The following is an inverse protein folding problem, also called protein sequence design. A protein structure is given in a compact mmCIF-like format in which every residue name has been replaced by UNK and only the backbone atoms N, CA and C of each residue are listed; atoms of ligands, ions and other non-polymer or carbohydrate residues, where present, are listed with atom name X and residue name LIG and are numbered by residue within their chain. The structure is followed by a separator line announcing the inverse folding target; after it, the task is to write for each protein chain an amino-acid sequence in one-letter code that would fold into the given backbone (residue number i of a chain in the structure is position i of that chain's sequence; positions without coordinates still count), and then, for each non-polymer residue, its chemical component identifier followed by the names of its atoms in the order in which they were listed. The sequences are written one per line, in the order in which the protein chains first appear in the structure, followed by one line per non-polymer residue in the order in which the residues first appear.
data_IF_147982207357
#
_entry.id   IF_147982207357
#
_cell.length_a   1.000
_cell.length_b   1.000
_cell.length_c   1.000
_cell.angle_alpha   90.00
_cell.angle_beta   90.00
_cell.angle_gamma   90.00
#
_symmetry.space_group_name_H-M   'P 1'
#
loop_
_entity.id
_entity.type
_entity.pdbx_description
1 polymer ?
#
# COMPACT_ATOMS: atom_id res chain seq x y z
N UNK A 1 -54.12 -39.72 23.68
CA UNK A 1 -54.59 -38.88 25.13
C UNK A 1 -54.30 -38.09 24.90
N UNK A 2 -55.44 -36.96 25.55
CA UNK A 2 -54.53 -35.69 26.15
C UNK A 2 -53.88 -34.55 25.26
N UNK A 3 -54.31 -33.85 24.43
CA UNK A 3 -54.89 -32.52 24.82
C UNK A 3 -53.57 -31.17 25.58
N UNK A 4 -53.43 -30.26 25.19
CA UNK A 4 -53.59 -28.96 26.04
C UNK A 4 -52.24 -27.94 25.29
N UNK A 5 -52.88 -27.23 24.52
CA UNK A 5 -53.33 -25.57 24.68
C UNK A 5 -52.36 -24.54 25.48
N UNK A 6 -52.00 -24.16 24.36
CA UNK A 6 -52.41 -22.42 23.67
C UNK A 6 -52.07 -21.22 24.89
N UNK A 7 -51.26 -19.79 24.44
CA UNK A 7 -51.67 -18.77 24.57
C UNK A 7 -50.44 -18.24 25.21
N UNK A 8 -50.37 -17.03 25.43
CA UNK A 8 -50.67 -15.43 24.49
C UNK A 8 -49.16 -14.43 24.84
N UNK A 9 -49.97 -12.96 24.34
CA UNK A 9 -49.37 -12.02 25.10
C UNK A 9 -48.08 -11.63 24.37
N UNK A 10 -47.83 -10.53 23.12
CA UNK A 10 -48.66 -9.18 22.50
C UNK A 10 -48.57 -8.27 23.72
N UNK A 11 -47.09 -7.06 23.63
CA UNK A 11 -47.46 -5.98 24.03
C UNK A 11 -46.62 -4.80 23.40
N UNK A 12 -46.80 -4.82 21.98
CA UNK A 12 -47.50 -3.11 21.43
C UNK A 12 -47.21 -2.30 22.99
N UNK A 13 -46.71 -1.16 22.81
CA UNK A 13 -47.25 0.10 21.62
C UNK A 13 -46.47 1.24 21.90
N UNK A 14 -46.05 1.79 20.89
CA UNK A 14 -45.94 3.35 20.76
C UNK A 14 -44.31 3.83 21.22
N UNK A 15 -44.36 4.58 20.11
CA UNK A 15 -44.03 5.71 19.37
C UNK A 15 -43.76 6.92 19.91
N UNK A 16 -42.20 7.27 19.30
CA UNK A 16 -41.71 8.71 20.09
C UNK A 16 -41.00 9.56 18.58
N UNK A 17 -42.10 9.93 17.85
CA UNK A 17 -41.29 10.96 16.62
C UNK A 17 -40.91 12.05 17.20
N UNK A 18 -40.07 13.17 17.15
CA UNK A 18 -40.10 13.84 16.77
C UNK A 18 -38.69 14.68 16.57
N UNK A 19 -38.14 14.95 15.22
CA UNK A 19 -37.70 15.75 14.84
C UNK A 19 -36.09 15.85 15.44
N UNK A 20 -35.34 17.10 14.12
CA UNK A 20 -35.75 17.58 13.59
C UNK A 20 -34.80 17.88 12.25
N UNK A 21 -35.33 18.13 10.59
CA UNK A 21 -34.55 19.04 9.90
C UNK A 21 -33.19 19.47 9.85
N UNK A 22 -32.09 18.90 8.44
CA UNK A 22 -31.76 19.38 7.71
C UNK A 22 -31.01 20.92 7.60
N UNK A 23 -30.11 21.20 6.70
CA UNK A 23 -29.92 20.77 5.34
C UNK A 23 -28.31 20.80 4.94
N UNK A 24 -28.30 20.38 3.86
CA UNK A 24 -27.51 20.97 3.13
C UNK A 24 -27.09 22.10 2.93
N UNK A 25 -25.39 22.64 2.76
CA UNK A 25 -25.12 23.83 2.47
C UNK A 25 -24.37 23.48 1.07
N UNK A 26 -24.35 23.22 0.21
CA UNK A 26 -23.59 23.82 -0.85
C UNK A 26 -23.21 25.24 -1.01
N UNK A 27 -22.56 25.83 -0.80
CA UNK A 27 -21.47 27.02 -0.87
C UNK A 27 -20.35 26.69 -1.82
N UNK A 28 -19.90 26.55 -2.76
CA UNK A 28 -20.00 27.98 -3.77
C UNK A 28 -18.20 28.61 -3.79
N UNK A 29 -17.53 27.96 -4.26
CA UNK A 29 -16.54 28.85 -4.82
C UNK A 29 -16.61 30.17 -5.05
N UNK A 30 -15.68 31.25 -4.58
CA UNK A 30 -14.65 31.27 -5.94
C UNK A 30 -13.36 31.71 -4.69
N UNK A 31 -11.75 32.15 -5.79
CA UNK A 31 -11.09 33.35 -5.84
C UNK A 31 -9.58 32.82 -5.03
N UNK A 32 -8.78 32.22 -6.15
CA UNK A 32 -7.75 32.20 -6.08
C UNK A 32 -7.07 34.07 -5.85
N UNK A 33 -6.23 34.06 -5.40
CA UNK A 33 -5.17 35.27 -5.95
C UNK A 33 -4.25 35.08 -6.08
N UNK A 34 -3.69 34.59 -7.72
CA UNK A 34 -2.37 34.93 -7.99
C UNK A 34 -1.20 36.13 -7.23
N UNK A 35 -0.24 35.93 -6.59
CA UNK A 35 0.66 36.72 -5.97
C UNK A 35 2.16 36.43 -7.25
N UNK A 36 1.99 37.31 -8.44
CA UNK A 36 2.70 37.59 -9.21
C UNK A 36 3.89 38.28 -8.46
N UNK A 37 5.05 37.90 -7.74
CA UNK A 37 6.42 38.84 -7.56
C UNK A 37 7.39 39.23 -8.59
N UNK A 38 7.02 39.77 -9.87
CA UNK A 38 8.33 40.29 -10.95
C UNK A 38 8.39 41.47 -9.99
N UNK A 39 9.92 41.22 -10.11
CA UNK A 39 10.53 42.87 -9.86
C UNK A 39 11.84 42.20 -10.16
N UNK A 40 12.26 42.89 -11.09
CA UNK A 40 13.65 42.67 -11.58
C UNK A 40 14.60 44.30 -11.19
N UNK A 41 15.80 44.29 -11.36
CA UNK A 41 16.84 45.42 -11.80
C UNK A 41 17.94 44.94 -12.04
N UNK A 42 18.32 45.30 -13.22
CA UNK A 42 19.53 45.00 -13.75
C UNK A 42 20.46 45.92 -13.32
N UNK A 43 21.92 45.35 -13.45
CA UNK A 43 23.09 45.75 -13.55
C UNK A 43 23.22 47.54 -13.15
N UNK A 44 24.27 47.58 -12.19
CA UNK A 44 25.19 48.97 -12.01
C UNK A 44 26.73 47.66 -11.92
N UNK A 45 27.82 47.99 -12.74
CA UNK A 45 28.88 47.86 -12.27
C UNK A 45 29.88 48.66 -11.81
N UNK A 46 30.88 48.12 -10.73
CA UNK A 46 31.96 48.75 -10.62
C UNK A 46 33.11 47.73 -10.74
N UNK A 47 34.21 47.78 -11.20
CA UNK A 47 35.44 46.74 -11.67
C UNK A 47 36.36 47.42 -10.40
N UNK A 48 36.56 45.98 -10.07
CA UNK A 48 38.24 46.16 -9.38
C UNK A 48 39.07 44.90 -10.21
N UNK A 49 40.22 45.49 -10.84
CA UNK A 49 40.39 44.05 -11.22
C UNK A 49 41.76 43.08 -10.00
N UNK A 50 41.03 42.26 -10.08
CA UNK A 50 41.99 40.91 -8.98
C UNK A 50 41.78 39.66 -10.06
N UNK A 51 43.03 39.50 -10.32
CA UNK A 51 43.78 38.47 -11.14
C UNK A 51 43.12 37.12 -11.52
N UNK A 52 42.74 36.31 -12.93
CA UNK A 52 42.07 35.40 -13.44
C UNK A 52 42.85 34.01 -12.94
N UNK A 53 41.83 33.29 -11.69
CA UNK A 53 42.54 32.48 -11.70
C UNK A 53 42.30 31.00 -12.91
N UNK A 54 43.14 30.66 -13.32
CA UNK A 54 43.35 29.63 -14.18
C UNK A 54 41.76 28.92 -14.55
N UNK A 55 41.72 29.05 -15.75
CA UNK A 55 40.56 27.86 -16.13
C UNK A 55 40.54 26.32 -15.66
N UNK A 56 39.96 26.12 -14.74
CA UNK A 56 39.85 24.59 -14.22
C UNK A 56 39.10 23.83 -15.07
N UNK A 57 39.62 22.90 -15.53
CA UNK A 57 39.24 21.76 -16.59
C UNK A 57 37.52 21.36 -16.30
N UNK A 58 36.75 21.42 -17.16
CA UNK A 58 35.53 21.05 -16.37
C UNK A 58 35.78 19.58 -15.57
N UNK A 59 35.82 19.68 -14.23
CA UNK A 59 35.16 18.76 -13.56
C UNK A 59 34.45 17.58 -14.30
N UNK A 60 35.16 16.35 -14.46
CA UNK A 60 34.74 15.17 -14.67
C UNK A 60 33.31 15.06 -14.02
N UNK A 61 32.14 14.85 -14.63
CA UNK A 61 30.76 14.50 -14.14
C UNK A 61 31.54 13.47 -12.99
N UNK A 62 31.49 13.46 -11.99
CA UNK A 62 31.06 12.69 -11.09
C UNK A 62 30.03 11.57 -11.15
N UNK A 63 30.70 10.35 -11.86
CA UNK A 63 29.36 9.33 -12.26
C UNK A 63 29.08 9.40 -10.96
N UNK A 64 27.75 10.24 -10.55
CA UNK A 64 26.93 9.81 -9.31
C UNK A 64 26.32 9.06 -9.23
N UNK A 65 27.51 7.88 -8.57
CA UNK A 65 26.64 6.48 -8.29
C UNK A 65 25.64 6.92 -7.31
N UNK A 66 24.13 6.09 -8.15
CA UNK A 66 23.32 6.17 -7.33
C UNK A 66 23.16 5.84 -6.13
N UNK A 67 22.50 6.59 -5.10
CA UNK A 67 22.42 6.39 -3.68
C UNK A 67 22.45 4.87 -3.64
N UNK A 68 23.28 3.70 -2.63
CA UNK A 68 23.11 2.73 -2.44
C UNK A 68 21.87 2.07 -2.37
N UNK A 69 21.24 1.59 -2.92
CA UNK A 69 19.83 0.43 -3.11
C UNK A 69 20.14 -0.58 -1.41
N UNK A 70 19.09 0.25 -0.45
CA UNK A 70 18.89 -0.57 1.00
C UNK A 70 18.87 -1.91 0.19
N UNK A 71 19.58 -2.41 1.55
CA UNK A 71 19.29 -4.20 1.11
C UNK A 71 18.14 -4.61 0.95
N UNK A 72 16.94 -4.00 1.67
CA UNK A 72 15.90 -4.88 1.81
C UNK A 72 15.21 -4.46 0.30
N UNK A 73 15.58 -3.68 -0.33
CA UNK A 73 14.97 -2.95 -1.86
C UNK A 73 15.92 -3.66 -3.09
N UNK A 74 16.71 -4.56 -2.29
CA UNK A 74 17.84 -5.13 -3.67
C UNK A 74 17.59 -6.07 -4.59
N UNK A 75 16.35 -6.77 -4.07
CA UNK A 75 15.94 -7.62 -4.83
C UNK A 75 14.21 -8.14 -4.82
N UNK A 76 13.38 -8.50 -5.44
CA UNK A 76 11.57 -8.83 -5.19
C UNK A 76 11.68 -9.90 -4.19
N UNK A 77 12.62 -10.47 -3.44
CA UNK A 77 12.98 -11.88 -2.72
C UNK A 77 13.13 -10.80 -1.18
N UNK A 78 14.33 -9.86 -1.12
CA UNK A 78 14.33 -9.12 0.08
C UNK A 78 13.22 -8.24 0.36
N UNK A 79 12.62 -7.45 -0.54
CA UNK A 79 11.04 -6.60 -0.01
C UNK A 79 10.33 -7.46 0.49
N UNK A 80 10.16 -8.39 0.04
CA UNK A 80 9.49 -9.08 0.90
C UNK A 80 9.31 -10.00 1.72
N UNK A 81 10.74 -10.88 2.20
CA UNK A 81 11.56 -10.97 3.39
C UNK A 81 11.21 -9.86 4.42
N UNK A 82 11.89 -8.76 3.98
CA UNK A 82 11.78 -7.56 4.90
C UNK A 82 10.70 -6.91 5.16
N UNK A 83 9.56 -7.69 4.60
CA UNK A 83 8.39 -6.82 4.76
C UNK A 83 7.30 -8.35 5.93
N UNK A 84 7.88 -9.18 5.88
CA UNK A 84 7.58 -10.11 6.62
C UNK A 84 8.34 -10.55 8.22
N UNK A 85 9.57 -10.22 7.55
CA UNK A 85 10.40 -10.28 9.42
C UNK A 85 10.21 -9.37 10.10
N UNK A 86 9.93 -8.18 9.67
CA UNK A 86 9.56 -6.70 10.16
C UNK A 86 8.17 -7.18 11.16
N UNK A 87 8.28 -7.25 12.04
CA UNK A 87 7.71 -7.33 13.63
C UNK A 87 6.75 -6.53 13.56
N UNK A 88 4.81 -6.79 14.14
CA UNK A 88 3.97 -5.55 14.05
C UNK A 88 4.63 -5.06 15.09
N UNK A 89 5.22 -4.92 16.01
CA UNK A 89 6.22 -3.97 16.75
C UNK A 89 6.80 -2.95 15.68
N UNK A 90 7.28 -3.14 14.68
CA UNK A 90 8.10 -2.45 13.74
C UNK A 90 6.88 -1.52 13.21
N UNK A 91 6.57 -0.17 13.64
CA UNK A 91 6.08 0.24 12.73
C UNK A 91 5.89 0.76 11.13
N UNK A 92 4.78 0.87 10.70
CA UNK A 92 5.44 1.19 8.72
C UNK A 92 6.25 1.99 8.47
N UNK A 93 6.80 3.45 9.55
CA UNK A 93 7.59 3.89 8.98
C UNK A 93 9.27 3.18 8.43
N UNK A 94 9.39 1.90 8.90
CA UNK A 94 10.41 1.36 9.03
C UNK A 94 10.41 0.41 7.53
N UNK A 95 9.62 0.04 6.97
CA UNK A 95 8.38 -0.43 6.06
C UNK A 95 8.41 0.22 4.32
N UNK A 96 7.98 1.42 5.15
CA UNK A 96 7.62 2.54 4.25
C UNK A 96 8.48 2.45 2.51
N UNK A 97 10.00 2.36 2.87
CA UNK A 97 11.10 1.96 2.04
C UNK A 97 10.99 0.82 0.71
N UNK A 98 9.44 -0.09 1.39
CA UNK A 98 9.58 -0.83 0.20
C UNK A 98 8.25 -0.91 -0.34
N UNK A 99 7.52 0.22 -0.37
CA UNK A 99 6.46 0.43 -0.88
C UNK A 99 7.08 2.03 -1.96
N UNK A 100 6.40 1.80 -2.92
CA UNK A 100 6.50 3.22 -3.95
C UNK A 100 5.80 4.43 -3.32
N UNK A 101 6.55 5.52 -3.00
CA UNK A 101 6.35 6.89 -2.57
C UNK A 101 4.64 7.36 -2.68
N UNK A 102 4.07 7.30 -3.69
CA UNK A 102 2.61 7.16 -3.49
C UNK A 102 1.23 6.34 -3.62
N UNK A 103 2.29 5.07 -3.09
CA UNK A 103 1.53 3.89 -2.54
C UNK A 103 0.82 3.88 -1.03
N UNK A 104 1.66 5.13 -0.18
CA UNK A 104 0.97 4.89 1.64
C UNK A 104 0.81 6.39 1.46
N UNK A 105 -0.75 6.49 2.03
CA UNK A 105 -1.34 7.43 3.19
C UNK A 105 -0.38 8.51 3.62
N UNK A 106 -0.65 9.73 3.36
CA UNK A 106 0.86 10.20 4.33
C UNK A 106 0.30 10.48 5.57
N UNK A 107 -0.87 9.89 6.43
CA UNK A 107 -1.36 9.88 7.68
C UNK A 107 -0.99 8.36 8.31
N UNK A 108 -0.23 8.76 8.96
CA UNK A 108 0.94 7.77 10.19
C UNK A 108 -0.63 6.42 10.17
N UNK A 109 -1.45 6.96 11.09
CA UNK A 109 -2.38 5.97 11.44
C UNK A 109 -3.13 4.76 10.47
N UNK A 110 -3.17 5.56 9.19
CA UNK A 110 -4.06 4.99 8.40
C UNK A 110 -2.77 4.02 7.88
N UNK A 111 -1.88 4.56 7.58
CA UNK A 111 -0.59 3.47 6.87
C UNK A 111 -0.32 2.36 7.68
N UNK A 112 -0.19 2.57 8.86
CA UNK A 112 0.03 1.86 9.93
C UNK A 112 -0.93 0.46 9.90
N UNK A 113 -2.16 0.96 9.75
CA UNK A 113 -3.07 -0.21 9.39
C UNK A 113 -3.36 -1.33 8.27
N UNK A 114 -3.32 -0.08 7.06
CA UNK A 114 -3.06 -0.53 5.60
C UNK A 114 -1.87 -1.57 6.01
N UNK A 115 -0.77 -1.22 5.98
CA UNK A 115 0.78 -1.76 6.31
C UNK A 115 0.56 -3.13 7.33
N UNK A 116 -0.02 -2.98 8.10
CA UNK A 116 -1.05 -4.31 8.84
C UNK A 116 -2.03 -5.18 7.99
N UNK A 117 -2.55 -5.14 7.46
CA UNK A 117 -4.02 -5.23 6.90
C UNK A 117 -3.32 -6.14 5.93
N UNK A 118 -2.47 -5.34 5.11
CA UNK A 118 -1.25 -5.97 3.88
C UNK A 118 -0.61 -7.43 4.28
N UNK A 119 0.33 -6.84 5.83
CA UNK A 119 0.94 -7.90 6.08
C UNK A 119 -0.02 -9.36 6.11
N UNK A 120 -1.27 -8.94 6.97
CA UNK A 120 -1.93 -10.19 7.16
C UNK A 120 -2.46 -10.74 6.44
N UNK A 121 -2.38 -10.32 5.19
CA UNK A 121 -3.23 -10.81 3.92
C UNK A 121 -2.19 -11.98 3.45
N UNK A 122 -0.41 -10.92 3.00
CA UNK A 122 -0.27 -12.35 2.69
C UNK A 122 0.68 -13.16 3.65
N UNK A 123 0.31 -13.14 5.00
CA UNK A 123 0.50 -14.36 5.70
C UNK A 123 -0.55 -15.50 5.72
N UNK A 124 -1.40 -15.05 5.41
CA UNK A 124 -2.63 -15.64 4.83
C UNK A 124 -2.61 -16.30 4.16
N UNK A 125 -1.98 -15.61 2.59
CA UNK A 125 -1.97 -16.55 1.44
C UNK A 125 -1.21 -17.92 1.99
N UNK A 126 -0.31 -17.46 2.77
CA UNK A 126 1.02 -18.35 2.95
C UNK A 126 2.52 -18.07 2.97
N UNK A 127 2.65 -16.78 2.09
CA UNK A 127 4.25 -16.40 2.35
C UNK A 127 4.98 -16.14 3.45
N UNK A 128 6.03 -16.68 3.55
CA UNK A 128 7.42 -17.03 4.60
C UNK A 128 8.18 -16.72 3.48
N UNK A 129 9.33 -17.37 4.52
CA UNK A 129 10.73 -17.07 4.16
C UNK A 129 11.37 -17.90 3.25
N UNK A 130 10.49 -19.17 3.46
CA UNK A 130 10.91 -20.20 2.73
C UNK A 130 10.48 -20.32 1.29
N UNK A 131 8.92 -19.71 0.82
CA UNK A 131 8.03 -19.31 -0.12
C UNK A 131 8.85 -18.49 -0.59
N UNK A 132 8.71 -17.38 0.08
CA UNK A 132 9.95 -16.02 -0.52
C UNK A 132 11.19 -16.33 -1.51
N UNK A 133 11.66 -17.58 -0.88
CA UNK A 133 13.16 -18.23 -1.56
C UNK A 133 13.02 -18.23 -3.03
N UNK A 134 11.53 -18.70 -3.34
CA UNK A 134 11.30 -18.92 -4.78
C UNK A 134 11.28 -17.88 -5.82
N UNK A 135 11.45 -16.64 -5.15
CA UNK A 135 11.37 -15.48 -6.03
C UNK A 135 12.53 -15.11 -5.95
N UNK A 136 12.91 -14.15 -7.72
CA UNK A 136 14.15 -14.40 -8.33
C UNK A 136 14.79 -13.27 -7.33
N UNK A 137 16.39 -13.26 -7.29
CA UNK A 137 17.09 -12.97 -6.88
C UNK A 137 18.10 -11.25 -7.87
N UNK A 138 18.13 -10.02 -7.28
CA UNK A 138 18.35 -9.07 -8.31
C UNK A 138 18.93 -9.52 -9.88
N UNK A 139 19.65 -10.20 -10.14
CA UNK A 139 20.03 -10.70 -10.87
C UNK A 139 19.44 -11.27 -12.28
N UNK A 140 18.38 -12.04 -11.63
CA UNK A 140 16.98 -12.64 -12.62
C UNK A 140 15.97 -11.99 -12.68
N UNK A 141 15.74 -11.02 -12.01
CA UNK A 141 14.43 -10.39 -11.51
C UNK A 141 13.91 -9.03 -12.82
N UNK A 142 12.63 -10.01 -13.02
CA UNK A 142 12.23 -8.91 -13.67
C UNK A 142 12.26 -7.29 -13.62
N UNK A 143 11.14 -6.65 -14.60
CA UNK A 143 11.18 -5.42 -14.13
C UNK A 143 9.83 -5.18 -13.27
N UNK A 144 9.23 -6.05 -13.24
CA UNK A 144 7.89 -6.63 -12.36
C UNK A 144 7.50 -7.87 -12.05
N UNK A 145 7.57 -8.15 -10.79
CA UNK A 145 7.25 -9.75 -10.04
C UNK A 145 5.97 -9.81 -9.74
N UNK A 146 5.44 -10.72 -10.20
CA UNK A 146 3.83 -11.09 -9.56
C UNK A 146 3.77 -11.69 -7.81
N UNK A 147 3.25 -11.55 -7.49
CA UNK A 147 3.27 -12.02 -5.91
C UNK A 147 2.01 -12.52 -5.55
N UNK A 148 0.81 -11.17 -6.69
CA UNK A 148 -0.58 -12.24 -6.22
C UNK A 148 -1.10 -11.80 -7.30
N UNK A 149 -2.07 -12.46 -8.37
CA UNK A 149 -2.40 -13.79 -7.70
C UNK A 149 -1.40 -15.02 -8.29
N UNK A 150 -1.75 -16.10 -7.42
CA UNK A 150 -0.74 -17.05 -7.07
C UNK A 150 -0.28 -17.87 -8.30
N UNK A 151 1.31 -18.18 -9.08
CA UNK A 151 1.25 -18.64 -10.69
C UNK A 151 1.66 -20.07 -10.05
N UNK A 152 1.31 -20.49 -11.52
CA UNK A 152 1.89 -21.97 -11.29
C UNK A 152 3.22 -22.53 -10.38
N UNK A 153 3.98 -21.91 -10.30
CA UNK A 153 5.30 -21.91 -9.80
C UNK A 153 5.23 -21.87 -7.99
N UNK A 154 3.88 -21.35 -7.15
CA UNK A 154 3.60 -21.64 -6.09
C UNK A 154 2.85 -23.26 -5.44
N UNK A 155 3.48 -23.33 -4.05
CA UNK A 155 2.59 -24.13 -3.63
C UNK A 155 1.05 -24.42 -3.74
N UNK A 156 0.39 -25.68 -3.73
CA UNK A 156 -0.89 -25.91 -4.05
C UNK A 156 -1.36 -25.19 -2.98
N UNK A 157 -1.34 -25.18 -1.95
CA UNK A 157 -2.32 -24.61 -0.99
C UNK A 157 -2.68 -23.20 -0.88
N UNK A 158 -1.17 -22.58 -1.27
CA UNK A 158 -1.40 -20.90 -2.00
C UNK A 158 -1.86 -20.94 -2.92
N UNK A 159 -2.27 -21.58 -4.20
CA UNK A 159 -2.66 -21.08 -4.83
C UNK A 159 -4.54 -21.41 -4.68
N UNK A 160 -4.71 -22.42 -3.89
CA UNK A 160 -6.10 -22.45 -3.62
C UNK A 160 -6.57 -21.41 -2.55
N UNK A 161 -6.11 -20.51 -2.18
CA UNK A 161 -6.47 -19.80 -0.84
C UNK A 161 -6.35 -18.18 -1.96
N UNK A 162 -5.25 -18.45 -3.25
CA UNK A 162 -5.46 -17.36 -3.74
C UNK A 162 -6.35 -17.35 -4.99
N UNK A 163 -7.07 -18.34 -5.48
CA UNK A 163 -7.91 -18.80 -6.50
C UNK A 163 -9.49 -18.66 -5.68
N UNK A 164 -9.68 -18.61 -4.04
CA UNK A 164 -10.64 -18.57 -3.21
C UNK A 164 -10.56 -16.74 -3.23
N UNK A 165 -9.96 -16.07 -2.65
CA UNK A 165 -9.49 -15.21 -2.62
C UNK A 165 -9.74 -13.94 -3.65
N UNK A 166 -9.35 -14.40 -5.34
CA UNK A 166 -9.53 -13.70 -6.19
C UNK A 166 -10.96 -13.66 -6.71
N UNK A 167 -11.82 -14.72 -6.35
CA UNK A 167 -13.04 -15.08 -6.63
C UNK A 167 -13.80 -14.32 -5.98
N UNK A 168 -13.51 -13.63 -4.65
CA UNK A 168 -14.44 -12.67 -3.81
C UNK A 168 -14.08 -11.49 -3.95
N UNK A 169 -12.87 -11.69 -4.11
CA UNK A 169 -12.62 -9.70 -4.14
C UNK A 169 -13.05 -9.19 -6.00
N UNK A 170 -13.13 -10.29 -6.98
CA UNK A 170 -13.41 -9.78 -8.11
C UNK A 170 -12.23 -9.77 -8.65
N UNK A 171 -11.52 -10.53 -8.65
CA UNK A 171 -9.72 -10.35 -9.42
C UNK A 171 -8.81 -8.64 -9.14
N UNK A 172 -9.55 -7.73 -8.61
CA UNK A 172 -9.17 -6.33 -8.27
C UNK A 172 -8.10 -5.97 -7.63
N UNK A 173 -7.84 -7.24 -6.77
CA UNK A 173 -6.53 -6.70 -6.17
C UNK A 173 -5.18 -7.50 -6.33
N UNK A 174 -4.27 -6.77 -7.04
CA UNK A 174 -2.96 -7.37 -7.01
C UNK A 174 -2.05 -7.15 -6.33
N UNK A 175 -1.36 -7.95 -6.29
CA UNK A 175 0.19 -7.55 -5.69
C UNK A 175 1.52 -7.75 -6.00
N UNK A 176 2.26 -6.67 -6.48
CA UNK A 176 3.51 -6.81 -7.59
C UNK A 176 4.63 -5.96 -6.98
N UNK A 177 5.71 -6.12 -6.96
CA UNK A 177 6.94 -5.57 -7.12
C UNK A 177 7.69 -5.16 -8.43
N UNK A 178 7.67 -4.05 -8.45
CA UNK A 178 8.55 -3.24 -9.45
C UNK A 178 9.50 -2.45 -8.99
N UNK A 179 10.56 -2.65 -10.04
CA UNK A 179 11.81 -2.21 -9.98
C UNK A 179 11.51 -0.45 -10.38
N UNK A 180 11.87 0.25 -9.43
CA UNK A 180 11.96 1.65 -9.85
C UNK A 180 13.24 2.10 -10.56
N UNK A 181 13.08 3.41 -10.82
CA UNK A 181 14.34 4.30 -12.12
C UNK A 181 15.58 4.37 -10.89
N UNK A 182 15.10 4.44 -9.43
CA UNK A 182 16.72 4.03 -8.97
C UNK A 182 17.19 2.84 -8.87
N UNK A 183 16.34 1.72 -9.87
CA UNK A 183 16.98 0.23 -9.38
C UNK A 183 16.55 -0.57 -8.47
N UNK A 184 16.03 0.09 -7.20
CA UNK A 184 15.40 -0.49 -6.49
C UNK A 184 14.15 -1.13 -6.52
N UNK A 185 13.81 -1.72 -5.89
CA UNK A 185 12.68 -3.21 -5.96
C UNK A 185 11.49 -2.47 -4.98
N UNK A 186 10.20 -2.31 -5.02
CA UNK A 186 9.30 -1.98 -4.42
C UNK A 186 7.68 -2.60 -4.62
N UNK A 187 6.84 -2.64 -3.78
CA UNK A 187 5.51 -2.72 -4.05
C UNK A 187 5.02 -1.81 -4.63
N UNK A 188 4.12 -2.22 -5.93
CA UNK A 188 3.20 -1.02 -6.35
C UNK A 188 2.16 -0.64 -5.29
N UNK A 189 1.14 0.35 -6.06
CA UNK A 189 0.81 1.27 -5.47
C UNK A 189 -0.76 0.25 -5.03
N UNK A 190 -0.98 -0.19 -6.04
CA UNK A 190 -2.33 -0.95 -6.41
C UNK A 190 -1.82 -2.39 -5.22
N UNK A 191 -1.26 -3.11 -4.55
CA UNK A 191 -0.99 -3.67 -3.20
C UNK A 191 -1.52 -3.46 -2.34
N UNK A 192 -1.63 -2.01 -2.47
CA UNK A 192 -2.25 -1.45 -0.91
C UNK A 192 -3.02 -0.52 -0.93
N UNK A 193 -3.83 -0.34 -1.98
CA UNK A 193 -5.07 0.46 -1.84
C UNK A 193 -6.43 0.26 -1.01
N UNK A 194 -6.31 1.12 0.14
CA UNK A 194 -6.99 0.66 1.75
C UNK A 194 -8.81 0.13 1.14
N UNK A 195 -9.10 0.32 -0.05
CA UNK A 195 -10.59 -0.46 -0.55
C UNK A 195 -10.44 -1.56 -0.90
N UNK A 196 -8.87 -2.28 -1.58
CA UNK A 196 -9.35 -3.54 -2.00
C UNK A 196 -8.56 -4.57 -0.82
N UNK A 197 -7.86 -3.95 0.03
CA UNK A 197 -7.62 -4.44 1.35
C UNK A 197 -8.21 -4.64 2.31
N UNK A 198 -9.21 -3.82 2.71
CA UNK A 198 -10.87 -4.22 3.00
C UNK A 198 -11.32 -5.26 2.68
N UNK A 199 -11.79 -4.71 0.85
CA UNK A 199 -12.33 -6.24 0.32
C UNK A 199 -12.07 -7.54 0.54
N UNK A 200 -10.24 -7.86 0.71
CA UNK A 200 -9.80 -8.67 1.06
C UNK A 200 -9.62 -8.95 2.33
N UNK A 201 -9.46 -8.41 3.14
CA UNK A 201 -9.55 -8.86 4.76
C UNK A 201 -10.97 -9.39 5.41
N UNK A 202 -12.04 -8.93 4.68
CA UNK A 202 -13.64 -9.49 4.74
C UNK A 202 -13.03 -10.38 4.02
N UNK A 203 -12.48 -10.93 2.41
CA UNK A 203 -12.95 -12.10 2.12
C UNK A 203 -12.40 -13.23 3.08
N UNK A 204 -11.11 -12.93 3.59
CA UNK A 204 -10.04 -13.73 4.75
C UNK A 204 -11.62 -14.32 5.49
N UNK A 205 -11.71 -13.37 6.38
CA UNK A 205 -12.87 -13.45 7.38
C UNK A 205 -14.03 -14.35 6.66
N UNK A 206 -14.73 -14.19 5.87
CA UNK A 206 -15.93 -14.94 5.20
C UNK A 206 -14.86 -16.59 4.93
N UNK A 207 -13.90 -16.64 4.36
CA UNK A 207 -13.16 -17.57 4.34
C UNK A 207 -13.37 -18.41 5.50
N UNK A 208 -12.57 -17.77 6.81
CA UNK A 208 -12.36 -18.61 7.81
C UNK A 208 -13.55 -19.35 8.37
N UNK A 209 -14.90 -18.44 7.68
CA UNK A 209 -16.01 -18.26 8.57
C UNK A 209 -17.05 -19.45 7.56
N UNK A 210 -16.70 -19.84 6.23
CA UNK A 210 -17.40 -20.53 6.03
C UNK A 210 -16.52 -22.45 6.66
N UNK A 211 -15.04 -22.01 6.66
CA UNK A 211 -14.18 -23.42 6.88
C UNK A 211 -14.86 -23.84 8.03
N UNK A 212 -15.13 -22.75 9.13
CA UNK A 212 -15.55 -23.09 10.52
C UNK A 212 -17.05 -23.80 10.86
N UNK A 213 -18.09 -23.30 9.74
CA UNK A 213 -19.40 -23.53 9.79
C UNK A 213 -19.81 -24.46 8.43
N UNK A 214 -19.07 -25.21 7.64
CA UNK A 214 -19.90 -26.22 6.85
C UNK A 214 -19.31 -27.91 7.91
N UNK A 215 -19.91 -28.34 8.13
CA UNK A 215 -20.02 -29.72 8.26
C UNK A 215 -19.69 -30.64 9.63
#
# INVERSE_FOLDING_TARGET
MMIRRTRRTRRETTRGTTSMRKPWTRLAGPMLPIIVLMLGVVLAATTTTATPPMPTPPAKTETTTPPPIPDAQASPRAVLEFLIDADSSVGAPAVAGCFTKDALPPTAAVRDRIVRDFRNALAWLGWNDEIAASLPLAADAKIRTVVFPATDSMPPEMRRRSAALEKRTGGKWRVEIVRGEDGGYRFAKEAVVASELDAVTDAIIAYRRDRSGTA
#
